data_IF_101670702845
#
_entry.id   IF_101670702845
#
_cell.length_a   1.000
_cell.length_b   1.000
_cell.length_c   1.000
_cell.angle_alpha   90.00
_cell.angle_beta   90.00
_cell.angle_gamma   90.00
#
_symmetry.space_group_name_H-M   'P 1'
#
loop_
_entity.id
_entity.type
_entity.pdbx_description
1 polymer ?
#
# COMPACT_ATOMS: atom_id res chain seq x y z
N UNK A 1 8.43 63.49 6.66
CA UNK A 1 8.96 63.99 6.83
C UNK A 1 10.48 62.94 6.77
N UNK A 2 11.29 63.63 5.96
CA UNK A 2 12.54 62.56 5.67
C UNK A 2 13.27 63.90 4.83
N UNK A 3 13.08 65.14 4.91
CA UNK A 3 13.95 66.44 4.53
C UNK A 3 15.39 66.84 4.66
N UNK A 4 15.96 65.70 6.07
CA UNK A 4 17.21 66.68 6.45
C UNK A 4 18.45 66.24 6.56
N UNK A 5 18.66 65.27 5.62
CA UNK A 5 20.56 64.54 5.78
C UNK A 5 21.20 64.56 4.41
N UNK A 6 21.18 65.33 3.88
CA UNK A 6 22.22 65.60 2.58
C UNK A 6 23.12 66.83 3.80
N UNK A 7 23.96 65.98 4.57
CA UNK A 7 25.31 66.88 5.51
C UNK A 7 26.38 67.69 3.80
N UNK A 8 26.52 69.13 4.08
CA UNK A 8 27.66 69.39 3.16
C UNK A 8 28.87 69.18 3.67
N UNK A 9 29.38 68.60 2.57
CA UNK A 9 30.89 68.53 2.68
C UNK A 9 31.31 69.05 0.90
N UNK A 10 31.32 70.60 1.13
CA UNK A 10 31.84 71.04 0.19
C UNK A 10 33.61 70.42 -0.50
N UNK A 11 33.45 70.02 -1.67
CA UNK A 11 34.48 69.06 -2.43
C UNK A 11 34.19 70.55 -3.63
N UNK A 12 34.57 71.05 -4.14
CA UNK A 12 34.67 72.21 -5.50
C UNK A 12 35.21 71.17 -6.77
N UNK A 13 33.88 71.36 -7.63
CA UNK A 13 33.77 70.45 -8.44
C UNK A 13 32.73 69.22 -9.16
N UNK A 14 32.22 69.18 -7.91
CA UNK A 14 30.73 67.91 -8.39
C UNK A 14 29.70 68.30 -7.42
N UNK A 15 28.83 68.38 -8.78
CA UNK A 15 26.99 68.91 -7.93
C UNK A 15 26.33 68.34 -7.45
N UNK A 16 26.42 67.76 -6.25
CA UNK A 16 25.82 67.00 -5.04
C UNK A 16 23.96 66.97 -5.35
N UNK A 17 23.39 67.91 -5.59
CA UNK A 17 21.88 67.68 -6.21
C UNK A 17 21.94 66.75 -6.90
N UNK A 18 22.07 66.90 -7.95
CA UNK A 18 22.11 65.90 -9.49
C UNK A 18 22.45 64.33 -8.81
N UNK A 19 23.01 63.74 -7.80
CA UNK A 19 23.72 62.35 -6.92
C UNK A 19 22.45 62.23 -6.16
N UNK A 20 21.76 63.04 -5.31
CA UNK A 20 20.53 63.12 -4.67
C UNK A 20 19.71 62.74 -5.47
N UNK A 21 19.26 63.46 -6.21
CA UNK A 21 18.06 63.30 -7.35
C UNK A 21 18.64 62.55 -8.03
N UNK A 22 19.07 61.86 -8.46
CA UNK A 22 19.12 60.14 -9.52
C UNK A 22 19.14 59.08 -8.36
N UNK A 23 19.95 59.42 -7.56
CA UNK A 23 19.83 57.97 -6.01
C UNK A 23 18.23 58.20 -5.74
N UNK A 24 17.33 58.66 -5.79
CA UNK A 24 15.91 59.30 -5.38
C UNK A 24 15.50 58.59 -6.67
N UNK A 25 15.60 59.12 -7.65
CA UNK A 25 14.87 58.03 -9.00
C UNK A 25 15.02 56.93 -8.74
N UNK A 26 15.93 56.61 -8.67
CA UNK A 26 16.81 55.04 -8.54
C UNK A 26 16.21 53.94 -7.74
N UNK A 27 16.19 54.57 -6.96
CA UNK A 27 14.87 53.98 -5.24
C UNK A 27 13.47 53.88 -5.79
N UNK A 28 12.67 54.85 -6.21
CA UNK A 28 11.57 54.88 -6.70
C UNK A 28 10.92 53.96 -7.89
N UNK A 29 12.07 54.04 -9.12
CA UNK A 29 11.80 52.81 -9.97
C UNK A 29 12.44 51.23 -9.74
N UNK A 30 13.36 51.35 -8.63
CA UNK A 30 13.21 49.67 -7.79
C UNK A 30 12.25 49.51 -7.02
N UNK A 31 11.39 50.84 -6.22
CA UNK A 31 10.05 50.27 -5.88
C UNK A 31 9.26 50.07 -6.33
N UNK A 32 9.43 50.90 -7.88
CA UNK A 32 7.50 50.34 -8.92
C UNK A 32 8.41 48.93 -9.24
N UNK A 33 9.36 48.36 -9.47
CA UNK A 33 9.77 47.44 -10.26
C UNK A 33 9.12 46.29 -9.32
N UNK A 34 10.01 46.48 -8.19
CA UNK A 34 9.18 45.83 -6.94
C UNK A 34 7.47 45.60 -6.36
N UNK A 35 7.15 46.50 -6.55
CA UNK A 35 5.60 46.28 -6.64
C UNK A 35 5.05 45.90 -7.48
N UNK A 36 5.16 46.14 -9.38
CA UNK A 36 4.81 45.34 -10.10
C UNK A 36 5.80 43.81 -10.44
N UNK A 37 6.26 43.18 -9.65
CA UNK A 37 6.73 42.31 -9.69
C UNK A 37 5.99 41.24 -8.48
N UNK A 38 5.86 42.01 -7.41
CA UNK A 38 4.67 41.49 -6.24
C UNK A 38 3.19 41.10 -6.71
N UNK A 39 2.49 42.76 -7.95
CA UNK A 39 1.41 41.92 -8.10
C UNK A 39 1.27 41.02 -9.45
N UNK A 40 2.50 41.00 -10.26
CA UNK A 40 2.30 40.02 -10.77
C UNK A 40 2.53 38.61 -10.12
N UNK A 41 3.44 38.32 -8.81
CA UNK A 41 3.50 37.06 -8.60
C UNK A 41 1.65 36.86 -8.10
N UNK A 42 1.14 37.47 -7.36
CA UNK A 42 -0.01 37.97 -6.79
C UNK A 42 -1.56 37.15 -7.72
N UNK A 43 -1.29 38.18 -8.92
CA UNK A 43 -1.90 37.59 -10.06
C UNK A 43 -1.43 36.41 -10.45
N UNK A 44 -0.48 35.72 -10.67
CA UNK A 44 -0.32 34.70 -10.78
C UNK A 44 -0.60 33.46 -9.94
N UNK A 45 -0.39 33.63 -8.50
CA UNK A 45 -0.84 32.99 -7.63
C UNK A 45 -2.36 32.65 -7.50
N UNK A 46 -3.49 34.02 -8.28
CA UNK A 46 -5.21 33.98 -8.14
C UNK A 46 -5.41 33.24 -9.22
N UNK A 47 -4.64 32.70 -10.28
CA UNK A 47 -4.64 31.84 -11.24
C UNK A 47 -4.80 30.13 -10.45
N UNK A 48 -4.50 30.21 -9.26
CA UNK A 48 -4.06 28.57 -8.66
C UNK A 48 -5.30 27.51 -9.66
N UNK A 49 -4.26 26.91 -10.30
CA UNK A 49 -5.42 25.77 -11.18
C UNK A 49 -5.06 24.67 -9.44
N UNK A 50 -6.74 24.34 -9.22
CA UNK A 50 -7.33 23.54 -8.04
C UNK A 50 -6.16 21.94 -8.33
N UNK A 51 -5.27 21.84 -7.29
CA UNK A 51 -4.42 21.06 -7.22
C UNK A 51 -5.79 20.04 -7.31
N UNK A 52 -6.08 19.35 -8.11
CA UNK A 52 -6.75 18.11 -8.07
C UNK A 52 -5.90 17.04 -7.23
N UNK A 53 -6.47 17.23 -5.63
CA UNK A 53 -5.96 15.49 -4.88
C UNK A 53 -6.02 14.69 -5.89
N UNK A 54 -4.11 14.12 -5.73
CA UNK A 54 -4.36 12.86 -6.81
C UNK A 54 -5.55 11.89 -6.47
N UNK A 55 -6.74 11.74 -6.76
CA UNK A 55 -7.18 10.13 -6.65
C UNK A 55 -6.85 9.45 -7.98
N UNK A 56 -6.54 8.34 -7.22
CA UNK A 56 -5.92 7.41 -7.80
C UNK A 56 -7.83 6.42 -8.79
N UNK A 57 -7.70 6.50 -9.83
CA UNK A 57 -8.65 6.19 -11.28
C UNK A 57 -8.91 4.39 -10.48
N UNK A 58 -10.39 4.26 -10.20
CA UNK A 58 -10.80 2.81 -10.66
C UNK A 58 -10.34 2.08 -11.45
N UNK A 59 -9.79 1.25 -11.28
CA UNK A 59 -9.05 0.21 -12.67
C UNK A 59 -8.22 0.40 -13.78
N UNK A 60 -7.52 1.51 -13.06
CA UNK A 60 -5.87 2.22 -13.69
C UNK A 60 -5.03 1.57 -13.01
N UNK A 61 -4.64 0.35 -12.79
CA UNK A 61 -3.62 -0.32 -12.31
C UNK A 61 -3.10 -1.29 -13.49
N UNK A 62 -1.93 -2.07 -13.03
CA UNK A 62 -0.92 -2.72 -13.94
C UNK A 62 -1.05 -4.10 -13.40
N UNK A 63 -1.34 -4.67 -12.21
CA UNK A 63 -1.00 -5.97 -11.63
C UNK A 63 -1.51 -5.92 -10.32
N UNK A 64 -2.16 -7.24 -10.07
CA UNK A 64 -2.78 -7.22 -8.55
C UNK A 64 -1.50 -8.03 -7.64
N UNK A 65 -1.70 -7.42 -6.29
CA UNK A 65 -0.54 -8.43 -5.44
C UNK A 65 -1.71 -9.06 -4.69
N UNK A 66 -1.58 -10.26 -4.78
CA UNK A 66 -2.09 -10.98 -3.48
C UNK A 66 -1.75 -11.56 -2.70
N UNK A 67 -2.31 -10.71 -1.45
CA UNK A 67 -1.52 -11.25 -0.29
C UNK A 67 -1.81 -12.36 0.64
N UNK A 68 -1.22 -13.04 1.22
CA UNK A 68 -1.51 -14.39 2.04
C UNK A 68 -0.82 -14.36 3.34
N UNK A 69 -1.89 -14.20 4.15
CA UNK A 69 -1.32 -14.29 5.65
C UNK A 69 -0.90 -15.86 6.47
N UNK A 70 -0.08 -16.30 6.38
CA UNK A 70 0.16 -17.18 7.65
C UNK A 70 -0.40 -16.83 9.28
N UNK A 71 -1.66 -17.29 9.28
CA UNK A 71 -2.32 -17.09 10.54
C UNK A 71 -1.76 -16.91 11.99
N UNK A 72 -0.80 -18.52 12.05
CA UNK A 72 -0.27 -18.76 12.86
C UNK A 72 0.67 -17.77 13.69
N UNK A 73 1.39 -17.54 12.77
CA UNK A 73 3.19 -16.53 12.90
C UNK A 73 2.32 -15.09 12.88
N UNK A 74 1.52 -14.93 11.97
CA UNK A 74 0.67 -13.56 12.45
C UNK A 74 0.41 -12.93 14.07
N UNK A 75 -0.24 -14.04 14.51
CA UNK A 75 -0.51 -14.13 15.90
C UNK A 75 0.50 -13.88 16.77
N UNK A 76 1.35 -14.37 16.74
CA UNK A 76 2.87 -14.21 17.14
C UNK A 76 3.16 -13.02 17.64
N UNK A 77 2.88 -12.21 16.31
CA UNK A 77 3.19 -10.49 16.03
C UNK A 77 2.40 -9.46 16.58
N UNK A 78 1.07 -10.51 16.68
CA UNK A 78 -0.38 -9.33 17.07
C UNK A 78 -1.33 -10.17 18.33
N UNK A 79 -0.96 -10.55 18.53
CA UNK A 79 -1.69 -11.60 20.20
C UNK A 79 -2.62 -11.52 20.52
N UNK A 80 -2.46 -9.51 20.89
CA UNK A 80 -3.78 -8.95 21.26
C UNK A 80 -5.08 -8.74 20.18
N UNK A 81 -4.85 -9.13 18.93
CA UNK A 81 -5.96 -9.03 17.98
C UNK A 81 -7.43 -9.95 17.99
N UNK A 82 -8.47 -9.95 17.36
CA UNK A 82 -9.43 -10.79 18.08
C UNK A 82 -9.29 -12.05 17.69
N UNK A 83 -8.79 -12.34 16.23
CA UNK A 83 -8.81 -13.47 15.69
C UNK A 83 -7.50 -13.84 16.01
N UNK A 84 -6.47 -13.47 16.94
CA UNK A 84 -6.08 -13.71 17.67
C UNK A 84 -5.84 -14.85 18.91
N UNK A 85 -6.96 -14.04 19.54
CA UNK A 85 -7.46 -14.63 20.57
C UNK A 85 -7.97 -16.10 21.01
N UNK A 86 -9.06 -16.33 19.78
CA UNK A 86 -9.86 -17.68 19.72
C UNK A 86 -8.95 -18.41 19.00
N UNK A 87 -7.81 -18.72 18.46
CA UNK A 87 -6.94 -19.58 17.77
C UNK A 87 -7.05 -20.76 18.14
N UNK A 88 -7.58 -22.41 17.28
CA UNK A 88 -7.38 -23.11 17.36
C UNK A 88 -7.16 -24.03 16.35
N UNK A 89 -6.90 -25.07 16.75
CA UNK A 89 -6.36 -26.05 15.59
C UNK A 89 -7.36 -26.49 14.69
N UNK A 90 -8.51 -26.81 15.00
CA UNK A 90 -9.50 -27.10 13.69
C UNK A 90 -9.81 -26.11 12.75
N UNK A 91 -9.05 -25.08 12.99
CA UNK A 91 -9.65 -23.60 11.81
C UNK A 91 -8.80 -24.03 10.50
N UNK A 92 -9.69 -23.31 9.51
CA UNK A 92 -8.66 -23.47 7.68
C UNK A 92 -7.41 -22.87 8.13
N UNK A 93 -6.97 -21.93 8.67
CA UNK A 93 -5.88 -21.32 8.63
C UNK A 93 -4.79 -21.89 9.49
N UNK A 94 -5.21 -23.06 10.60
CA UNK A 94 -4.07 -23.58 11.28
C UNK A 94 -2.94 -24.14 10.14
N UNK A 95 -3.40 -24.45 9.09
CA UNK A 95 -2.32 -25.62 7.46
C UNK A 95 -2.83 -24.72 6.09
N UNK A 96 -3.23 -23.54 6.47
CA UNK A 96 -3.60 -22.74 5.08
C UNK A 96 -2.92 -21.45 4.60
N UNK A 97 -2.76 -20.70 4.05
CA UNK A 97 -2.33 -19.78 3.61
C UNK A 97 -3.82 -18.93 3.66
N UNK A 98 -4.32 -18.04 4.44
CA UNK A 98 -5.81 -17.31 4.46
C UNK A 98 -5.42 -15.60 3.95
N UNK A 99 -6.31 -14.99 3.42
CA UNK A 99 -6.29 -13.81 2.94
C UNK A 99 -5.87 -12.52 3.40
N UNK A 100 -4.83 -11.98 3.51
CA UNK A 100 -5.05 -10.79 4.15
C UNK A 100 -5.17 -9.69 2.93
N UNK A 101 -5.15 -9.27 1.43
CA UNK A 101 -5.95 -8.78 0.72
C UNK A 101 -5.82 -8.97 -0.94
N UNK A 102 -6.18 -8.07 -1.71
CA UNK A 102 -5.92 -8.19 -3.30
C UNK A 102 -5.28 -6.99 -3.87
N UNK A 103 -4.69 -6.40 -4.22
CA UNK A 103 -4.25 -5.12 -4.17
C UNK A 103 -3.51 -4.89 -5.80
N UNK A 104 -4.65 -4.04 -5.62
CA UNK A 104 -4.25 -3.23 -7.27
C UNK A 104 -3.07 -2.73 -7.27
N UNK A 105 -2.06 -2.61 -8.02
CA UNK A 105 -1.00 -1.89 -8.09
C UNK A 105 -0.43 -0.89 -9.28
N UNK A 106 0.38 0.02 -8.91
CA UNK A 106 0.69 0.40 -10.15
C UNK A 106 2.40 0.28 -10.29
N UNK A 107 2.91 0.11 -10.90
CA UNK A 107 4.69 -0.40 -11.62
C UNK A 107 4.87 1.28 -11.36
N UNK A 108 6.25 0.85 -10.57
CA UNK A 108 7.28 2.45 -10.05
C UNK A 108 6.50 3.05 -8.71
N UNK A 109 5.27 2.53 -8.24
CA UNK A 109 4.63 3.03 -7.08
C UNK A 109 5.77 1.51 -6.23
N UNK A 110 6.68 2.41 -5.29
CA UNK A 110 7.26 1.98 -4.36
C UNK A 110 7.11 2.10 -3.11
N UNK A 111 5.81 3.26 -3.05
CA UNK A 111 5.59 3.26 -1.45
C UNK A 111 4.15 2.63 -1.38
N UNK A 112 3.71 1.73 -1.97
CA UNK A 112 2.43 1.28 -2.17
C UNK A 112 1.26 2.51 -1.53
N UNK A 113 1.66 3.57 -2.10
CA UNK A 113 0.50 5.09 -1.66
C UNK A 113 -0.64 4.74 -2.89
N UNK A 114 -0.31 3.96 -3.99
CA UNK A 114 -2.39 3.81 -4.61
C UNK A 114 -2.70 2.78 -4.18
N UNK A 115 -4.01 4.35 -4.04
CA UNK A 115 -5.37 3.33 -3.37
C UNK A 115 -6.46 4.51 -2.94
N UNK A 116 -7.99 3.98 -2.29
CA UNK A 116 -8.68 5.03 -1.75
C UNK A 116 -9.43 5.82 -3.75
N UNK A 117 -9.23 5.09 -4.62
CA UNK A 117 -9.62 5.54 -5.37
C UNK A 117 -11.12 5.80 -5.82
N UNK A 118 -11.52 7.29 -5.85
CA UNK A 118 -12.63 7.34 -6.19
C UNK A 118 -13.68 7.47 -4.80
N UNK A 119 -12.78 7.94 -3.87
CA UNK A 119 -13.24 7.31 -2.53
C UNK A 119 -13.72 8.99 -1.88
N UNK A 120 -14.69 9.44 -1.37
CA UNK A 120 -15.19 10.99 -0.52
C UNK A 120 -13.74 10.96 -0.03
N UNK A 121 -13.55 12.57 -0.01
CA UNK A 121 -12.17 13.01 1.21
C UNK A 121 -12.79 12.79 2.68
N UNK A 122 -13.93 12.46 2.96
CA UNK A 122 -15.06 12.40 4.38
C UNK A 122 -14.90 10.96 5.13
N UNK A 123 -14.58 10.31 3.55
CA UNK A 123 -14.28 8.53 3.98
C UNK A 123 -12.96 8.38 4.35
N UNK A 124 -12.11 8.70 3.43
CA UNK A 124 -10.63 8.99 3.74
C UNK A 124 -10.39 9.16 5.25
N UNK A 125 -10.96 10.51 5.66
CA UNK A 125 -10.65 10.94 7.05
C UNK A 125 -11.05 10.15 7.86
N UNK A 126 -12.45 9.50 7.55
CA UNK A 126 -12.67 8.32 8.89
C UNK A 126 -11.98 7.34 8.80
N UNK A 127 -11.78 6.53 7.74
CA UNK A 127 -10.46 5.36 7.37
C UNK A 127 -9.19 5.64 8.46
N UNK A 128 -8.84 6.92 7.96
CA UNK A 128 -7.38 7.71 8.84
C UNK A 128 -7.55 7.58 10.44
N UNK A 129 -8.75 7.27 11.26
CA UNK A 129 -8.82 7.02 12.26
C UNK A 129 -8.62 5.27 12.84
N UNK A 130 -8.45 4.55 12.10
CA UNK A 130 -7.92 3.16 12.19
C UNK A 130 -8.86 2.36 12.79
N UNK A 131 -9.82 2.85 12.94
CA UNK A 131 -11.39 2.02 13.40
C UNK A 131 -12.22 1.66 12.12
N UNK A 132 -11.96 0.67 11.62
CA UNK A 132 -12.39 -0.08 10.81
C UNK A 132 -13.81 -0.43 10.60
N UNK A 133 -14.27 -0.90 11.64
CA UNK A 133 -15.52 -1.26 11.98
C UNK A 133 -16.91 -0.34 11.76
N UNK A 134 -16.17 1.01 12.07
CA UNK A 134 -16.57 2.32 11.89
C UNK A 134 -17.20 2.52 10.44
N UNK A 135 -15.92 2.26 9.53
CA UNK A 135 -16.09 2.28 7.89
C UNK A 135 -17.49 1.99 7.81
N UNK A 136 -18.63 2.37 6.39
CA UNK A 136 -19.47 1.57 6.19
C UNK A 136 -19.42 0.26 5.20
N UNK A 137 -20.74 -0.50 5.92
CA UNK A 137 -20.72 -2.23 5.68
C UNK A 137 -20.57 -2.07 4.26
N UNK A 138 -19.72 -3.21 3.87
CA UNK A 138 -20.02 -3.85 2.58
C UNK A 138 -20.97 -4.48 2.20
N UNK A 139 -21.35 -4.29 0.86
CA UNK A 139 -22.64 -5.04 -0.06
C UNK A 139 -21.75 -6.45 -0.84
N UNK A 140 -22.14 -7.61 0.76
CA UNK A 140 -22.05 -8.81 0.39
C UNK A 140 -22.48 -9.67 -0.01
N UNK A 141 -23.15 -10.67 -0.77
CA UNK A 141 -23.96 -11.83 -0.65
C UNK A 141 -23.60 -12.54 0.57
N UNK A 142 -24.43 -13.31 1.03
CA UNK A 142 -24.62 -14.32 2.39
C UNK A 142 -23.34 -15.22 1.63
N UNK A 143 -23.17 -16.22 0.91
CA UNK A 143 -22.42 -16.64 0.25
C UNK A 143 -21.06 -16.19 0.22
N UNK A 144 -20.42 -15.29 -0.05
CA UNK A 144 -19.27 -14.46 -0.25
C UNK A 144 -18.97 -14.00 0.86
N UNK A 145 -19.63 -13.41 2.31
CA UNK A 145 -19.75 -13.18 3.62
C UNK A 145 -18.98 -14.78 4.18
N UNK A 146 -20.24 -15.53 4.16
CA UNK A 146 -19.46 -17.11 4.83
C UNK A 146 -18.04 -18.07 4.37
N UNK A 147 -17.77 -17.50 2.94
CA UNK A 147 -16.43 -17.84 2.57
C UNK A 147 -15.47 -16.89 3.50
N UNK A 148 -15.90 -15.58 2.90
CA UNK A 148 -14.84 -14.60 3.27
C UNK A 148 -14.28 -14.48 4.62
N UNK A 149 -15.42 -15.05 5.69
CA UNK A 149 -15.29 -15.26 6.78
C UNK A 149 -13.95 -16.39 7.95
N UNK A 150 -14.44 -17.49 6.63
CA UNK A 150 -13.28 -18.02 7.12
C UNK A 150 -11.88 -18.33 6.27
N UNK A 151 -11.81 -17.37 5.00
CA UNK A 151 -10.26 -17.14 4.37
C UNK A 151 -9.72 -16.12 5.00
N UNK A 152 -11.05 -14.98 5.80
CA UNK A 152 -10.38 -13.80 6.24
C UNK A 152 -10.07 -13.92 7.68
N UNK A 153 -9.57 -14.58 8.94
CA UNK A 153 -9.67 -14.55 9.88
C UNK A 153 -10.02 -12.82 10.25
N UNK A 154 -9.07 -12.00 10.22
CA UNK A 154 -9.24 -10.37 10.41
C UNK A 154 -10.72 -9.92 10.19
N UNK A 155 -11.98 -10.47 9.51
CA UNK A 155 -13.26 -10.15 9.19
C UNK A 155 -13.79 -9.92 10.57
N UNK A 156 -13.18 -10.93 11.46
CA UNK A 156 -14.11 -10.27 12.92
C UNK A 156 -13.45 -9.20 13.29
N UNK A 157 -12.72 -8.75 12.72
CA UNK A 157 -12.17 -6.91 13.15
C UNK A 157 -12.13 -6.00 12.22
N UNK A 158 -12.96 -6.68 11.19
CA UNK A 158 -13.25 -5.53 9.77
C UNK A 158 -12.48 -5.27 9.22
N UNK A 159 -11.36 -6.58 8.85
CA UNK A 159 -10.53 -6.26 8.07
C UNK A 159 -10.64 -6.14 6.48
N UNK A 160 -11.94 -6.98 6.53
CA UNK A 160 -12.74 -6.35 4.98
C UNK A 160 -12.56 -4.91 4.65
N UNK A 161 -13.43 -4.31 5.79
CA UNK A 161 -13.24 -2.74 5.34
C UNK A 161 -12.09 -1.99 5.28
N UNK A 162 -10.85 -2.37 5.43
CA UNK A 162 -9.85 -2.02 5.40
C UNK A 162 -9.34 -2.55 4.26
N UNK A 163 -8.87 -3.31 3.79
CA UNK A 163 -9.12 -3.52 2.28
C UNK A 163 -9.32 -3.34 0.98
N UNK A 164 -11.39 -2.96 1.25
CA UNK A 164 -11.98 -2.94 0.19
C UNK A 164 -11.73 -1.18 0.67
N UNK A 165 -11.58 -0.17 1.08
CA UNK A 165 -11.49 1.14 1.02
C UNK A 165 -10.05 1.80 0.69
N UNK A 166 -9.20 0.52 0.88
CA UNK A 166 -7.97 1.06 0.91
C UNK A 166 -7.23 0.63 -0.92
N UNK A 167 -7.55 -0.43 -0.85
CA UNK A 167 -7.14 -1.12 -2.26
C UNK A 167 -8.46 -1.63 -3.06
N UNK A 168 -9.26 -3.05 -2.61
CA UNK A 168 -10.36 -2.98 -3.48
C UNK A 168 -11.16 -1.97 -4.27
N UNK A 169 -11.32 -1.04 -3.71
CA UNK A 169 -11.80 0.42 -4.53
C UNK A 169 -11.21 0.73 -5.56
N UNK A 170 -10.04 0.39 -5.74
CA UNK A 170 -9.22 0.43 -7.32
C UNK A 170 -9.05 -0.38 -8.18
N UNK A 171 -10.12 -1.68 -8.36
CA UNK A 171 -10.18 -2.84 -8.46
C UNK A 171 -10.99 -2.23 -9.96
N UNK A 172 -11.73 -1.62 -10.11
CA UNK A 172 -12.55 -2.19 -11.06
C UNK A 172 -14.14 -2.68 -10.74
N UNK A 173 -13.93 -3.55 -10.19
CA UNK A 173 -14.74 -4.55 -9.49
C UNK A 173 -16.03 -3.63 -8.65
N UNK A 174 -16.73 -4.66 -8.51
CA UNK A 174 -17.93 -4.34 -7.03
C UNK A 174 -17.31 -4.97 -6.06
N UNK A 175 -17.67 -4.76 -5.02
CA UNK A 175 -17.49 -4.85 -3.45
C UNK A 175 -17.88 -6.59 -3.82
N UNK A 176 -18.83 -7.11 -3.84
CA UNK A 176 -19.15 -8.63 -4.27
C UNK A 176 -18.20 -8.94 -4.87
N UNK A 177 -18.16 -8.65 -6.48
CA UNK A 177 -17.17 -9.61 -6.87
C UNK A 177 -15.35 -9.71 -7.04
N UNK A 178 -15.31 -8.17 -6.36
CA UNK A 178 -13.44 -8.71 -6.04
C UNK A 178 -13.71 -9.66 -4.85
N UNK A 179 -14.56 -9.69 -4.06
CA UNK A 179 -14.06 -10.58 -3.09
C UNK A 179 -14.54 -12.12 -3.07
N UNK A 180 -15.60 -12.20 -4.71
CA UNK A 180 -15.46 -13.48 -5.02
C UNK A 180 -14.44 -14.22 -5.82
N UNK A 181 -14.08 -13.24 -6.15
CA UNK A 181 -12.28 -12.98 -7.25
C UNK A 181 -11.17 -13.66 -6.06
N UNK A 182 -11.64 -12.64 -5.02
CA UNK A 182 -10.38 -12.95 -3.98
C UNK A 182 -10.84 -14.57 -3.25
N UNK A 183 -11.58 -14.84 -2.60
CA UNK A 183 -11.89 -16.36 -2.33
C UNK A 183 -11.77 -17.20 -3.03
N UNK A 184 -12.08 -17.03 -4.29
CA UNK A 184 -11.58 -17.89 -5.20
C UNK A 184 -9.83 -17.97 -5.73
N UNK A 185 -9.38 -16.82 -5.48
CA UNK A 185 -8.07 -17.27 -4.89
C UNK A 185 -7.17 -17.87 -3.78
N UNK A 186 -7.86 -17.76 -3.28
CA UNK A 186 -7.68 -18.26 -1.97
C UNK A 186 -7.80 -20.02 -1.85
N UNK A 187 -8.90 -20.39 -2.65
CA UNK A 187 -9.58 -21.62 -3.04
C UNK A 187 -8.60 -22.70 -3.42
N UNK A 188 -7.94 -22.12 -4.58
CA UNK A 188 -7.30 -22.65 -5.75
C UNK A 188 -5.85 -22.97 -5.21
N UNK A 189 -5.55 -21.69 -4.47
CA UNK A 189 -3.80 -21.83 -4.39
C UNK A 189 -4.07 -23.07 -2.75
N UNK A 190 -4.99 -22.60 -2.16
CA UNK A 190 -5.15 -23.88 -0.56
C UNK A 190 -4.76 -25.43 -1.58
N UNK A 191 -5.08 -25.48 -2.51
CA UNK A 191 -5.13 -26.43 -3.14
C UNK A 191 -3.84 -27.33 -3.80
N UNK A 192 -2.50 -26.26 -3.89
CA UNK A 192 -1.26 -26.19 -4.46
C UNK A 192 -0.58 -26.97 -3.76
N UNK A 193 0.31 -27.85 -4.88
CA UNK A 193 1.31 -28.62 -4.17
C UNK A 193 1.86 -27.97 -3.25
N UNK A 194 2.70 -26.69 -3.69
CA UNK A 194 3.16 -25.53 -2.29
C UNK A 194 2.46 -25.31 -1.34
N UNK A 195 1.50 -25.41 -1.03
CA UNK A 195 0.99 -24.63 0.07
C UNK A 195 0.39 -25.97 0.56
N UNK A 196 0.34 -27.26 0.49
CA UNK A 196 0.29 -28.55 0.92
C UNK A 196 1.92 -29.17 1.39
N UNK A 197 2.88 -28.08 0.53
CA UNK A 197 4.60 -28.76 1.22
C UNK A 197 4.77 -27.56 2.61
N UNK A 198 4.37 -26.17 2.27
CA UNK A 198 4.04 -25.19 3.64
C UNK A 198 3.68 -26.17 5.09
N UNK A 199 1.95 -26.29 4.18
CA UNK A 199 1.37 -27.73 5.72
C UNK A 199 2.23 -28.47 6.12
N UNK A 200 2.19 -29.11 5.49
CA UNK A 200 3.50 -30.40 6.20
C UNK A 200 4.59 -30.24 6.57
N UNK A 201 5.14 -28.92 6.83
CA UNK A 201 6.19 -28.32 7.76
C UNK A 201 5.61 -27.40 8.56
N UNK A 202 4.74 -27.65 9.08
CA UNK A 202 4.31 -26.74 10.09
C UNK A 202 4.89 -26.99 11.37
N UNK A 203 4.94 -26.04 12.73
CA UNK A 203 5.91 -26.31 13.57
C UNK A 203 7.66 -26.33 12.73
N UNK A 204 8.17 -27.08 11.78
CA UNK A 204 9.59 -27.13 11.55
C UNK A 204 10.34 -25.61 10.43
N UNK A 205 11.44 -25.93 11.04
CA UNK A 205 12.32 -24.74 9.86
C UNK A 205 12.65 -25.43 8.34
N UNK A 206 12.60 -24.18 8.02
CA UNK A 206 12.68 -24.46 6.04
C UNK A 206 13.73 -23.87 5.52
N UNK A 207 14.17 -24.34 4.64
CA UNK A 207 15.64 -23.44 3.92
C UNK A 207 14.65 -22.54 2.83
N UNK A 208 14.50 -21.14 2.47
CA UNK A 208 14.25 -20.51 1.85
C UNK A 208 14.24 -20.74 0.13
N UNK A 209 15.46 -21.75 0.34
CA UNK A 209 15.76 -21.43 -1.59
C UNK A 209 15.18 -23.34 -1.95
N UNK A 210 15.17 -23.95 -0.90
CA UNK A 210 14.06 -25.24 -0.92
C UNK A 210 12.87 -24.69 -1.13
N UNK A 211 12.00 -24.20 -0.14
CA UNK A 211 10.21 -23.67 -0.67
C UNK A 211 10.26 -22.24 -2.09
N UNK A 212 11.19 -21.87 -2.37
CA UNK A 212 11.04 -21.24 -3.38
C UNK A 212 11.51 -22.20 -4.61
N UNK A 213 12.06 -23.17 -4.83
CA UNK A 213 12.59 -24.35 -5.80
C UNK A 213 10.68 -24.88 -5.77
N UNK A 214 10.05 -25.29 -4.33
CA UNK A 214 8.58 -25.71 -4.66
C UNK A 214 8.15 -25.10 -5.35
N UNK A 215 7.91 -23.68 -5.36
CA UNK A 215 7.18 -22.63 -6.02
C UNK A 215 7.24 -22.97 -7.53
N UNK A 216 9.19 -22.91 -8.15
CA UNK A 216 9.19 -23.45 -9.68
C UNK A 216 8.51 -24.74 -9.97
N UNK A 217 8.63 -26.13 -9.41
CA UNK A 217 8.27 -27.36 -9.35
C UNK A 217 6.55 -27.36 -9.86
N UNK A 218 6.02 -26.28 -9.20
CA UNK A 218 4.82 -26.18 -9.54
C UNK A 218 4.17 -25.48 -10.77
N UNK A 219 4.68 -23.87 -10.25
CA UNK A 219 4.25 -23.11 -11.49
C UNK A 219 5.01 -22.45 -12.65
N UNK A 220 6.12 -23.66 -12.85
CA UNK A 220 7.25 -23.54 -14.16
C UNK A 220 8.61 -22.72 -13.69
N UNK A 221 9.27 -23.26 -14.54
CA UNK A 221 11.18 -22.34 -13.94
C UNK A 221 10.43 -21.18 -14.25
N UNK A 222 11.10 -20.16 -13.05
CA UNK A 222 11.48 -18.83 -12.88
C UNK A 222 9.72 -17.91 -12.53
N UNK A 223 9.01 -19.16 -12.18
CA UNK A 223 7.76 -18.60 -11.18
C UNK A 223 8.21 -17.60 -10.11
N UNK A 224 9.07 -18.44 -9.11
CA UNK A 224 9.21 -18.13 -8.16
C UNK A 224 9.69 -16.67 -8.45
N UNK A 225 10.20 -15.80 -9.00
CA UNK A 225 10.39 -14.54 -9.20
C UNK A 225 8.62 -13.47 -8.85
N UNK A 226 7.74 -14.43 -9.24
CA UNK A 226 6.20 -13.76 -9.15
C UNK A 226 6.14 -13.50 -7.33
N UNK A 227 7.04 -14.39 -6.75
CA UNK A 227 6.45 -14.35 -5.17
C UNK A 227 7.82 -14.23 -4.14
N UNK A 228 7.00 -12.66 -3.03
CA UNK A 228 7.63 -12.61 -2.35
C UNK A 228 7.29 -13.38 -0.90
N UNK A 229 8.18 -14.02 -0.03
CA UNK A 229 8.46 -14.79 0.87
C UNK A 229 8.52 -13.74 2.44
N UNK A 230 7.46 -13.25 3.04
CA UNK A 230 7.03 -12.28 4.46
C UNK A 230 8.15 -12.88 5.72
N UNK A 231 8.54 -13.02 6.29
CA UNK A 231 8.84 -13.12 7.32
C UNK A 231 8.97 -11.80 8.65
N UNK A 232 8.61 -12.13 9.73
CA UNK A 232 9.00 -11.11 10.89
C UNK A 232 9.61 -12.00 12.20
N UNK A 233 10.44 -11.25 12.72
CA UNK A 233 11.43 -11.46 13.97
C UNK A 233 10.50 -11.58 15.48
N UNK A 234 9.95 -12.77 15.95
CA UNK A 234 9.29 -12.86 16.86
C UNK A 234 10.09 -13.50 18.18
N UNK A 235 10.15 -12.91 19.29
CA UNK A 235 11.14 -13.46 20.44
C UNK A 235 12.64 -14.25 19.75
N UNK A 236 13.30 -13.73 18.58
CA UNK A 236 14.53 -14.20 18.27
C UNK A 236 14.15 -14.89 17.23
N UNK A 237 12.87 -15.54 16.78
CA UNK A 237 12.44 -16.76 15.81
C UNK A 237 11.81 -15.92 14.88
N UNK A 238 12.36 -16.23 13.15
CA UNK A 238 12.06 -15.75 12.22
C UNK A 238 11.11 -16.87 11.70
N UNK A 239 9.94 -15.48 11.87
CA UNK A 239 8.81 -16.57 11.14
C UNK A 239 7.91 -16.36 10.08
N UNK A 240 7.93 -17.12 9.07
CA UNK A 240 6.90 -16.78 7.72
C UNK A 240 5.49 -16.54 8.57
N UNK A 241 5.09 -14.81 7.76
CA UNK A 241 4.34 -14.46 8.30
C UNK A 241 2.74 -14.05 7.28
N UNK A 242 3.63 -14.22 5.94
CA UNK A 242 2.78 -13.56 4.87
C UNK A 242 3.64 -14.32 3.65
N UNK A 243 2.87 -14.41 2.37
CA UNK A 243 3.59 -14.13 0.75
C UNK A 243 2.84 -13.34 0.20
N UNK A 244 3.33 -13.02 -0.78
CA UNK A 244 3.20 -12.09 -1.86
C UNK A 244 3.12 -12.49 -2.95
N UNK A 245 1.91 -12.51 -3.88
CA UNK A 245 1.99 -13.46 -5.12
C UNK A 245 1.86 -11.83 -6.20
N UNK A 246 2.31 -12.17 -6.77
CA UNK A 246 1.62 -11.09 -8.11
C UNK A 246 1.54 -11.31 -9.39
N UNK A 247 0.23 -11.15 -9.58
CA UNK A 247 -0.69 -11.96 -10.61
C UNK A 247 -1.11 -10.44 -11.56
N UNK A 248 -1.52 -10.56 -12.78
CA UNK A 248 -1.79 -10.48 -13.78
C UNK A 248 -2.93 -9.64 -13.54
N UNK A 249 -3.49 -8.35 -14.19
CA UNK A 249 -4.35 -7.41 -14.25
C UNK A 249 -5.90 -8.21 -14.11
N UNK A 250 -5.79 -8.87 -15.46
CA UNK A 250 -6.97 -9.86 -15.93
C UNK A 250 -7.19 -11.41 -15.48
N UNK A 251 -8.49 -11.51 -14.45
CA UNK A 251 -8.87 -12.27 -13.33
C UNK A 251 -9.60 -12.78 -14.04
N UNK A 252 -10.23 -12.59 -15.07
CA UNK A 252 -11.49 -13.43 -15.38
C UNK A 252 -11.46 -14.53 -15.87
N UNK A 253 -12.74 -15.31 -14.99
CA UNK A 253 -11.95 -17.15 -15.45
C UNK A 253 -10.97 -17.74 -14.72
N UNK A 254 -10.68 -17.15 -13.27
CA UNK A 254 -9.82 -17.68 -12.58
C UNK A 254 -10.20 -19.23 -12.39
N UNK A 255 -10.06 -19.96 -13.52
CA UNK A 255 -10.23 -22.01 -13.17
C UNK A 255 -8.84 -22.34 -13.02
N UNK A 256 -7.58 -22.02 -13.17
CA UNK A 256 -6.04 -22.75 -12.83
C UNK A 256 -5.31 -21.15 -12.33
N UNK A 257 -4.84 -21.36 -11.28
CA UNK A 257 -3.73 -20.54 -10.62
C UNK A 257 -2.12 -20.37 -11.41
N UNK A 258 -1.96 -21.22 -12.50
CA UNK A 258 -0.52 -21.31 -13.09
C UNK A 258 -0.82 -20.13 -14.36
N UNK A 259 -2.33 -19.87 -14.63
CA UNK A 259 -2.35 -18.80 -15.83
C UNK A 259 -2.92 -17.65 -15.26
N UNK A 260 -2.26 -17.10 -13.86
CA UNK A 260 -2.35 -15.80 -13.10
C UNK A 260 -1.44 -15.00 -13.14
N UNK A 261 0.18 -15.17 -13.72
CA UNK A 261 1.54 -14.77 -13.63
C UNK A 261 1.06 -13.44 -15.18
N UNK A 262 1.50 -12.56 -14.38
CA UNK A 262 2.13 -11.78 -15.58
C UNK A 262 3.32 -12.17 -16.67
N UNK A 263 3.52 -11.21 -17.99
CA UNK A 263 4.65 -12.11 -18.80
C UNK A 263 5.90 -11.38 -18.47
N UNK A 264 5.83 -10.13 -18.09
CA UNK A 264 6.64 -9.52 -17.64
C UNK A 264 7.07 -10.09 -16.13
N UNK A 265 8.56 -10.09 -16.20
CA UNK A 265 9.09 -10.71 -14.84
C UNK A 265 9.20 -9.70 -14.19
N UNK A 266 8.78 -9.83 -12.54
CA UNK A 266 8.76 -8.46 -11.56
C UNK A 266 9.94 -9.14 -10.74
N UNK A 267 11.07 -8.41 -10.07
CA UNK A 267 12.23 -8.44 -9.29
C UNK A 267 11.38 -8.74 -7.65
N UNK A 268 10.43 -9.34 -7.25
CA UNK A 268 10.37 -9.24 -6.00
C UNK A 268 10.74 -9.74 -5.24
N UNK A 269 11.28 -8.71 -3.83
CA UNK A 269 11.62 -8.43 -2.79
C UNK A 269 10.94 -9.87 -1.58
N UNK A 270 11.20 -10.55 -1.33
CA UNK A 270 11.13 -11.29 0.15
C UNK A 270 12.20 -10.55 1.18
N UNK A 271 11.11 -10.88 2.58
CA UNK A 271 12.27 -10.41 3.91
C UNK A 271 12.76 -11.58 4.80
N UNK A 272 12.53 -13.01 4.01
CA UNK A 272 12.87 -14.16 4.81
C UNK A 272 14.13 -14.28 4.71
N UNK A 273 14.84 -14.72 6.41
CA UNK A 273 16.36 -14.99 6.10
C UNK A 273 16.92 -16.41 5.26
N UNK A 274 17.49 -17.25 5.38
CA UNK A 274 18.53 -18.18 4.69
C UNK A 274 17.00 -19.49 5.35
N UNK A 275 16.70 -19.71 6.56
CA UNK A 275 15.95 -20.53 7.08
C UNK A 275 15.13 -20.00 8.42
N UNK A 276 13.86 -20.12 8.34
CA UNK A 276 12.47 -19.76 9.36
C UNK A 276 11.74 -20.70 9.49
N UNK A 277 10.91 -20.70 10.43
CA UNK A 277 10.04 -21.60 10.66
C UNK A 277 8.44 -21.43 10.35
N UNK A 278 7.90 -22.40 9.60
CA UNK A 278 6.39 -22.40 9.69
C UNK A 278 5.46 -22.39 10.72
N UNK A 279 5.17 -21.64 11.24
CA UNK A 279 4.52 -21.46 12.47
C UNK A 279 3.41 -22.30 13.16
N UNK A 280 2.99 -23.06 13.69
CA UNK A 280 1.82 -23.73 14.58
C UNK A 280 0.74 -23.01 15.09
N UNK A 281 -0.44 -23.50 15.66
CA UNK A 281 -1.29 -22.76 16.25
C UNK A 281 -1.09 -23.05 17.57
N UNK A 282 -1.22 -21.43 18.22
CA UNK A 282 -0.86 -20.78 19.38
C UNK A 282 0.08 -20.04 19.66
N UNK A 283 -0.08 -19.17 20.90
CA UNK A 283 0.82 -18.39 21.20
C UNK A 283 2.30 -19.36 21.68
N UNK A 284 3.36 -19.22 21.61
CA UNK A 284 4.45 -19.09 22.31
C UNK A 284 4.12 -18.74 23.72
N UNK A 285 4.64 -18.74 25.01
CA UNK A 285 4.43 -18.27 26.19
C UNK A 285 6.03 -18.27 26.29
#
# INVERSE_FOLDING_TARGET
>A
MLKDNCFVLKKPGINIFKICQVLYYKRIIQMKNLFQLIMTIILLCQLGLPLQADTFIKGEFDNYTLALSWQPAFCESKPNKLECQSQHEGQFYANHFILHGLWPNVQGDKRHTYGYCQMPKSLIKQYKRKRWCDLPKLNLSKLVRKQLSQFMPGYISCLQRHEWYKHGSCSGLSENDYYVVSNQLVELFSKTRFSQYVAKNVGKYVNRKALLKQFDKEFGQGSRHYLALKCQKVRGTSLLTEIRIFLKKELSTVSDFKHLFPEKKLKVRGTCPRSFKIDEVGIAH
#
